data_IF_831485603956
#
_entry.id   IF_831485603956
#
_cell.length_a   1.000
_cell.length_b   1.000
_cell.length_c   1.000
_cell.angle_alpha   90.00
_cell.angle_beta   90.00
_cell.angle_gamma   90.00
#
_symmetry.space_group_name_H-M   'P 1'
#
loop_
_entity.id
_entity.type
_entity.pdbx_description
1 polymer ?
#
# COMPACT_ATOMS: atom_id res chain seq x y z
N UNK A 1 49.78 -44.56 -16.17
CA UNK A 1 50.05 -43.46 -15.73
C UNK A 1 49.43 -42.12 -16.51
N UNK A 2 48.89 -42.03 -17.87
CA UNK A 2 48.91 -40.64 -18.34
C UNK A 2 47.03 -40.58 -17.87
N UNK A 3 45.94 -41.56 -17.66
CA UNK A 3 45.34 -41.60 -16.96
C UNK A 3 44.78 -41.00 -15.52
N UNK A 4 45.46 -41.28 -14.71
CA UNK A 4 45.68 -40.71 -13.50
C UNK A 4 46.01 -39.11 -13.73
N UNK A 5 47.10 -38.72 -14.24
CA UNK A 5 47.43 -37.75 -14.43
C UNK A 5 46.11 -36.52 -15.35
N UNK A 6 45.56 -36.65 -16.43
CA UNK A 6 44.13 -36.56 -16.78
C UNK A 6 43.31 -35.91 -15.56
N UNK A 7 43.00 -37.16 -14.78
CA UNK A 7 42.26 -36.89 -13.77
C UNK A 7 42.50 -36.01 -12.66
N UNK A 8 43.12 -35.54 -12.21
CA UNK A 8 44.00 -34.65 -11.40
C UNK A 8 44.08 -33.27 -12.21
N UNK A 9 44.13 -33.51 -13.32
CA UNK A 9 44.06 -32.14 -14.01
C UNK A 9 42.80 -31.79 -14.24
N UNK A 10 41.79 -32.52 -14.42
CA UNK A 10 40.74 -32.02 -14.23
C UNK A 10 39.78 -31.83 -12.85
N UNK A 11 40.16 -32.42 -12.18
CA UNK A 11 39.60 -31.59 -10.61
C UNK A 11 40.30 -30.27 -10.21
N UNK A 12 41.58 -30.36 -10.28
CA UNK A 12 42.23 -29.26 -10.46
C UNK A 12 41.64 -27.77 -10.62
N UNK A 13 41.18 -27.92 -12.23
CA UNK A 13 40.70 -26.67 -12.66
C UNK A 13 39.28 -26.72 -12.38
N UNK A 14 38.41 -27.82 -11.98
CA UNK A 14 37.13 -27.66 -11.28
C UNK A 14 37.41 -27.03 -9.81
N UNK A 15 37.97 -27.37 -9.23
CA UNK A 15 38.34 -26.64 -7.60
C UNK A 15 38.43 -25.11 -8.51
N UNK A 16 39.77 -25.07 -8.98
CA UNK A 16 39.59 -23.43 -9.58
C UNK A 16 38.57 -22.80 -10.03
N UNK A 17 37.42 -23.33 -10.71
CA UNK A 17 36.59 -22.66 -11.27
C UNK A 17 35.55 -22.38 -10.33
N UNK A 18 35.39 -23.73 -9.16
CA UNK A 18 34.44 -22.96 -8.09
C UNK A 18 34.61 -22.22 -6.73
N UNK A 19 36.30 -22.15 -7.36
CA UNK A 19 36.82 -20.70 -6.44
C UNK A 19 36.69 -19.57 -6.79
N UNK A 20 36.75 -19.92 -8.17
CA UNK A 20 36.70 -18.14 -8.81
C UNK A 20 35.10 -18.02 -9.20
N UNK A 21 34.32 -19.02 -9.00
CA UNK A 21 32.62 -18.05 -8.81
C UNK A 21 32.12 -18.08 -7.64
N UNK A 22 32.80 -18.72 -6.51
CA UNK A 22 32.94 -18.18 -5.15
C UNK A 22 33.39 -16.61 -4.47
N UNK A 23 34.59 -16.53 -5.84
CA UNK A 23 35.00 -15.54 -5.33
C UNK A 23 34.16 -14.16 -6.29
N UNK A 24 33.81 -14.18 -7.45
CA UNK A 24 32.97 -13.51 -7.97
C UNK A 24 31.71 -13.55 -7.63
N UNK A 25 31.34 -14.31 -6.99
CA UNK A 25 30.26 -14.19 -6.07
C UNK A 25 29.74 -12.86 -5.56
N UNK A 26 29.34 -11.40 -6.14
CA UNK A 26 29.58 -10.98 -5.48
C UNK A 26 27.89 -10.87 -4.66
N UNK A 27 27.90 -11.35 -3.68
CA UNK A 27 26.76 -10.85 -2.74
C UNK A 27 26.97 -9.29 -2.61
N UNK A 28 25.95 -8.63 -3.48
CA UNK A 28 25.46 -7.70 -3.45
C UNK A 28 25.23 -7.30 -2.12
N UNK A 29 25.59 -6.56 -0.66
CA UNK A 29 24.94 -6.22 -0.02
C UNK A 29 23.21 -6.36 -0.08
N UNK A 30 22.55 -7.21 0.60
CA UNK A 30 21.33 -6.81 0.46
C UNK A 30 21.28 -5.57 1.33
N UNK A 31 20.94 -4.63 1.04
CA UNK A 31 20.60 -3.26 1.49
C UNK A 31 19.83 -3.19 2.85
N UNK A 32 20.53 -3.85 4.01
CA UNK A 32 19.61 -3.66 4.83
C UNK A 32 18.72 -2.90 4.89
N UNK A 33 17.20 -2.93 5.36
CA UNK A 33 15.88 -2.14 4.86
C UNK A 33 16.52 -1.31 5.82
N UNK A 34 16.44 -0.28 5.55
CA UNK A 34 16.40 1.41 6.40
C UNK A 34 15.23 1.27 7.07
N UNK A 35 16.28 1.01 8.83
CA UNK A 35 15.23 0.77 9.81
C UNK A 35 14.54 2.31 9.66
N UNK A 36 13.14 2.38 9.48
CA UNK A 36 12.71 3.49 9.60
C UNK A 36 12.00 3.40 10.56
N UNK A 37 11.27 4.68 11.42
CA UNK A 37 10.47 5.01 12.89
C UNK A 37 9.16 5.37 12.26
N UNK A 38 9.35 5.87 11.00
CA UNK A 38 8.09 6.84 10.53
C UNK A 38 6.46 5.38 9.87
N UNK A 39 5.86 5.54 11.25
CA UNK A 39 4.50 4.96 11.69
C UNK A 39 3.85 4.58 10.12
N UNK A 40 2.94 3.32 10.32
CA UNK A 40 2.19 3.18 9.09
C UNK A 40 0.73 3.00 9.35
N UNK A 41 -0.29 3.75 9.30
CA UNK A 41 -1.18 3.85 9.40
C UNK A 41 -2.73 2.94 8.65
N UNK A 42 -3.11 1.77 9.17
CA UNK A 42 -3.98 1.01 7.96
C UNK A 42 -5.30 1.24 8.43
N UNK A 43 -5.95 1.74 7.12
CA UNK A 43 -7.12 2.37 6.88
C UNK A 43 -8.76 1.80 6.28
N UNK A 44 -9.51 0.57 7.31
CA UNK A 44 -10.06 0.06 6.43
C UNK A 44 -11.24 0.61 5.51
N UNK A 45 -11.71 -0.14 4.76
CA UNK A 45 -12.99 -0.23 3.67
C UNK A 45 -14.27 0.02 4.55
N UNK A 46 -15.24 0.33 4.01
CA UNK A 46 -16.84 0.55 4.14
C UNK A 46 -17.24 -1.18 5.20
N UNK A 47 -18.25 -1.01 6.33
CA UNK A 47 -18.33 -2.14 7.15
C UNK A 47 -16.66 -2.73 7.82
N UNK A 48 -15.67 -2.34 7.71
CA UNK A 48 -14.28 -2.87 7.96
C UNK A 48 -14.18 -2.74 10.06
N UNK A 49 -13.50 -3.63 10.39
CA UNK A 49 -13.19 -3.73 11.40
C UNK A 49 -11.50 -4.19 11.53
N UNK A 50 -11.26 -4.09 12.98
CA UNK A 50 -9.94 -4.69 13.23
C UNK A 50 -9.52 -6.18 12.62
N UNK A 51 -10.72 -6.81 12.14
CA UNK A 51 -10.07 -7.98 11.59
C UNK A 51 -9.55 -7.94 10.05
N UNK A 52 -9.80 -6.32 9.57
CA UNK A 52 -9.30 -5.92 8.07
C UNK A 52 -8.52 -5.80 7.65
N UNK A 53 -7.22 -5.23 8.95
CA UNK A 53 -5.90 -5.17 8.48
C UNK A 53 -5.45 -6.48 9.66
N UNK A 54 -6.46 -7.08 10.91
CA UNK A 54 -5.57 -8.33 11.73
C UNK A 54 -5.22 -8.87 11.35
N UNK A 55 -5.43 -10.05 10.53
CA UNK A 55 -4.61 -10.77 9.48
C UNK A 55 -3.53 -10.41 8.67
N UNK A 56 -3.63 -9.80 8.16
CA UNK A 56 -2.15 -9.08 7.32
C UNK A 56 -1.14 -8.49 8.30
N UNK A 57 -1.57 -7.97 9.46
CA UNK A 57 -1.13 -6.90 10.15
C UNK A 57 -0.08 -8.00 11.49
N UNK A 58 -1.20 -9.68 11.63
CA UNK A 58 -0.26 -10.57 12.76
C UNK A 58 0.57 -11.45 11.75
N UNK A 59 0.75 -11.28 10.63
CA UNK A 59 1.39 -12.23 9.37
C UNK A 59 2.75 -11.42 9.36
N UNK A 60 2.64 -9.75 8.79
CA UNK A 60 3.93 -9.11 8.36
C UNK A 60 4.79 -9.03 10.00
N UNK A 61 3.99 -8.62 11.44
CA UNK A 61 4.63 -9.00 12.83
C UNK A 61 5.31 -10.57 12.67
N UNK A 62 4.55 -11.60 12.02
CA UNK A 62 5.33 -13.05 12.28
C UNK A 62 6.58 -12.59 11.40
N UNK A 63 6.12 -12.21 10.68
CA UNK A 63 7.68 -12.27 9.29
C UNK A 63 8.48 -11.25 9.49
N UNK A 64 7.97 -10.53 11.16
CA UNK A 64 9.05 -9.38 11.67
C UNK A 64 9.72 -8.46 10.78
N UNK A 65 8.58 -8.01 9.77
CA UNK A 65 8.54 -7.08 9.13
C UNK A 65 7.97 -5.31 9.50
N UNK A 66 7.29 -5.86 10.42
CA UNK A 66 6.02 -4.37 11.14
C UNK A 66 5.88 -5.27 12.54
N UNK A 67 6.38 -4.22 13.84
CA UNK A 67 5.58 -3.96 14.90
C UNK A 67 4.24 -3.27 14.82
N UNK A 68 2.93 -4.18 15.17
CA UNK A 68 1.41 -3.45 15.48
C UNK A 68 1.94 -2.56 16.87
N UNK A 69 1.87 -1.15 17.59
CA UNK A 69 2.28 -0.50 18.26
C UNK A 69 0.93 -0.21 18.85
N UNK A 70 0.18 0.49 18.33
CA UNK A 70 -1.26 0.77 18.05
C UNK A 70 -2.49 0.54 17.41
N UNK A 71 -3.49 0.32 17.94
CA UNK A 71 -5.36 0.77 17.63
C UNK A 71 -5.92 1.89 18.03
N UNK A 72 -5.87 2.65 17.00
CA UNK A 72 -6.71 3.95 17.48
C UNK A 72 -8.00 3.61 16.87
N UNK A 73 -9.08 3.62 17.84
CA UNK A 73 -11.00 4.07 17.40
C UNK A 73 -11.25 4.87 17.97
N UNK A 74 -12.06 5.79 16.88
CA UNK A 74 -12.43 7.17 16.85
C UNK A 74 -14.02 6.74 16.13
N UNK A 75 -14.91 7.42 17.70
CA UNK A 75 -15.96 7.71 17.63
C UNK A 75 -16.57 8.53 16.41
N UNK A 76 -17.88 8.61 16.42
CA UNK A 76 -18.77 9.70 15.74
C UNK A 76 -18.57 10.95 15.69
N UNK A 77 -18.32 11.20 17.17
CA UNK A 77 -18.10 12.32 18.39
C UNK A 77 -16.92 12.70 17.83
N UNK A 78 -15.94 11.94 17.51
CA UNK A 78 -14.39 12.44 17.39
C UNK A 78 -13.50 11.83 18.39
N UNK A 79 -13.90 11.13 19.32
CA UNK A 79 -13.38 10.99 20.66
C UNK A 79 -12.65 9.40 20.28
N UNK A 80 -11.46 9.27 20.60
CA UNK A 80 -9.91 8.79 19.96
C UNK A 80 -10.20 7.66 21.33
N UNK A 81 -9.95 6.41 21.27
CA UNK A 81 -10.10 5.82 22.36
C UNK A 81 -8.39 4.87 21.88
N UNK A 82 -7.44 3.98 22.79
CA UNK A 82 -6.31 4.01 22.31
C UNK A 82 -6.59 2.64 22.91
N UNK A 83 -5.85 1.29 22.19
CA UNK A 83 -4.92 0.32 22.77
C UNK A 83 -3.68 0.09 22.09
N UNK A 84 -2.47 -0.57 23.13
CA UNK A 84 -1.38 -0.62 23.11
C UNK A 84 -0.72 0.35 23.42
N UNK A 85 0.79 0.42 23.24
CA UNK A 85 1.39 1.34 24.10
C UNK A 85 2.76 1.76 22.96
N UNK A 86 2.46 2.70 22.05
CA UNK A 86 3.63 3.19 21.00
C UNK A 86 5.22 3.77 21.65
N UNK A 87 6.23 2.62 21.31
CA UNK A 87 7.38 2.90 21.68
C UNK A 87 8.03 3.45 20.76
N UNK A 88 8.53 4.94 21.07
CA UNK A 88 9.70 5.59 20.37
C UNK A 88 10.59 4.78 19.85
N UNK A 89 11.06 5.01 18.84
CA UNK A 89 12.27 4.46 17.88
C UNK A 89 11.79 2.60 17.90
N UNK A 90 10.34 2.38 17.50
CA UNK A 90 10.20 0.80 17.14
C UNK A 90 10.44 1.35 15.92
N UNK A 91 11.09 0.02 15.30
CA UNK A 91 11.04 0.09 13.68
C UNK A 91 9.77 -0.25 13.05
N UNK A 92 9.47 0.62 11.87
CA UNK A 92 8.21 0.07 11.01
C UNK A 92 6.70 -0.11 11.89
N UNK A 93 6.48 0.74 12.76
CA UNK A 93 5.17 0.90 13.73
C UNK A 93 4.42 1.15 12.83
N UNK A 94 3.36 -0.24 13.38
CA UNK A 94 1.90 -0.13 12.48
C UNK A 94 0.83 0.43 13.31
N UNK A 95 -0.18 1.16 12.77
CA UNK A 95 -1.10 1.76 13.72
C UNK A 95 -2.26 1.19 13.09
N UNK A 96 -3.04 0.51 13.76
CA UNK A 96 -4.50 0.15 12.93
C UNK A 96 -5.11 1.43 13.14
N UNK A 97 -6.41 1.41 12.49
CA UNK A 97 -7.03 2.87 12.70
C UNK A 97 -8.63 2.00 12.32
N UNK A 98 -9.05 2.37 13.33
CA UNK A 98 -10.87 1.91 13.57
C UNK A 98 -11.92 3.43 13.12
N UNK A 99 -12.81 3.35 12.33
CA UNK A 99 -13.93 4.32 12.22
C UNK A 99 -14.96 3.61 13.30
N UNK A 100 -15.35 3.80 14.26
CA UNK A 100 -16.66 3.29 15.48
C UNK A 100 -17.69 2.94 14.20
N UNK A 101 -18.28 4.29 13.65
CA UNK A 101 -19.46 3.94 12.45
C UNK A 101 -18.60 4.24 10.70
N UNK A 102 -18.25 2.54 10.89
CA UNK A 102 -17.38 2.20 9.73
C UNK A 102 -18.20 2.29 8.21
N UNK A 103 -19.72 2.55 7.96
CA UNK A 103 -20.44 2.96 7.04
C UNK A 103 -20.82 4.41 6.91
N UNK A 104 -20.15 5.14 7.83
CA UNK A 104 -20.29 6.53 7.29
C UNK A 104 -20.00 7.10 6.42
N UNK A 105 -19.86 8.14 5.53
CA UNK A 105 -19.38 9.08 4.40
C UNK A 105 -17.81 8.92 4.26
N UNK A 106 -17.39 8.95 3.14
CA UNK A 106 -15.86 9.58 2.94
C UNK A 106 -15.30 10.60 3.61
N UNK A 107 -16.18 11.71 3.67
CA UNK A 107 -16.12 13.22 4.46
C UNK A 107 -16.16 13.12 5.76
N UNK A 108 -16.83 12.54 6.06
CA UNK A 108 -16.62 11.91 7.61
C UNK A 108 -15.65 10.86 8.32
N UNK A 109 -15.17 9.98 7.41
CA UNK A 109 -14.08 9.37 7.42
C UNK A 109 -12.49 9.81 7.31
N UNK A 110 -12.29 10.91 6.37
CA UNK A 110 -11.83 12.19 6.29
C UNK A 110 -11.28 13.18 7.66
N UNK A 111 -12.55 13.66 7.91
CA UNK A 111 -12.16 14.68 9.33
C UNK A 111 -12.25 13.71 10.84
N UNK A 112 -12.69 11.73 10.33
CA UNK A 112 -11.68 11.51 11.84
C UNK A 112 -10.47 10.80 11.32
N UNK A 113 -9.75 10.71 9.97
CA UNK A 113 -8.75 10.57 9.66
C UNK A 113 -7.20 11.88 10.33
N UNK A 114 -8.23 12.94 9.95
CA UNK A 114 -7.13 14.42 10.38
C UNK A 114 -7.50 14.64 11.91
N UNK A 115 -8.61 14.10 12.75
CA UNK A 115 -8.31 13.88 13.87
C UNK A 115 -7.32 13.47 14.66
N UNK A 116 -7.33 11.93 13.90
CA UNK A 116 -6.16 10.93 14.44
C UNK A 116 -4.58 11.28 14.13
N UNK A 117 -4.55 12.11 13.01
CA UNK A 117 -3.23 12.88 12.33
C UNK A 117 -2.94 14.02 13.18
N UNK A 118 -3.49 14.72 13.82
CA UNK A 118 -3.55 15.46 14.91
C UNK A 118 -3.66 14.80 16.06
N UNK A 119 -4.09 14.21 16.64
CA UNK A 119 -3.76 13.35 17.75
C UNK A 119 -2.23 12.95 18.06
N UNK A 120 -1.95 12.06 16.72
CA UNK A 120 -0.64 11.42 16.77
C UNK A 120 0.59 12.25 16.82
N UNK A 121 0.40 13.49 15.95
CA UNK A 121 1.51 14.60 16.00
C UNK A 121 1.74 15.50 17.22
N UNK A 122 0.44 15.70 18.30
CA UNK A 122 0.18 16.58 19.32
C UNK A 122 1.00 15.11 20.55
N UNK A 123 0.33 14.14 20.53
CA UNK A 123 0.38 13.43 21.64
C UNK A 123 2.10 12.28 21.61
N UNK A 124 2.66 11.87 20.20
CA UNK A 124 3.85 11.04 19.83
C UNK A 124 4.34 11.90 19.33
N UNK A 125 4.65 13.29 18.52
CA UNK A 125 5.21 13.91 17.78
C UNK A 125 5.38 12.91 17.06
N UNK A 126 4.83 12.29 16.02
CA UNK A 126 5.17 11.82 14.98
C UNK A 126 4.93 13.31 13.96
N UNK A 127 5.73 13.00 12.93
CA UNK A 127 6.35 13.91 11.99
C UNK A 127 5.89 13.52 10.58
N UNK A 128 5.71 12.35 10.24
CA UNK A 128 5.89 11.47 8.99
C UNK A 128 5.08 10.03 9.49
N UNK A 129 4.23 10.08 8.30
CA UNK A 129 3.44 8.71 7.92
C UNK A 129 3.29 8.27 6.97
N UNK A 130 3.29 6.74 7.11
CA UNK A 130 2.79 6.53 6.14
C UNK A 130 1.22 5.81 5.76
N UNK A 131 0.71 5.28 4.97
CA UNK A 131 -1.01 5.40 4.68
C UNK A 131 -1.38 4.32 3.77
N UNK A 132 -1.72 2.82 4.42
CA UNK A 132 -2.45 1.67 4.15
C UNK A 132 -3.71 2.03 4.09
N UNK A 133 -4.57 2.02 2.73
CA UNK A 133 -6.27 2.62 2.75
C UNK A 133 -6.75 0.79 1.95
N UNK A 134 -7.72 0.30 2.42
CA UNK A 134 -8.63 -1.00 1.85
C UNK A 134 -9.60 -0.45 1.60
N UNK A 135 -10.15 -0.67 0.11
CA UNK A 135 -11.04 0.12 -0.59
C UNK A 135 -11.66 1.02 -0.37
N UNK A 136 -12.63 1.88 0.36
CA UNK A 136 -13.36 3.23 0.96
C UNK A 136 -11.61 3.67 1.78
N UNK A 137 -10.83 3.03 2.66
CA UNK A 137 -10.08 3.55 3.68
C UNK A 137 -9.11 3.80 2.30
N UNK A 138 -8.75 3.79 1.41
CA UNK A 138 -8.13 4.10 -0.06
C UNK A 138 -8.79 5.56 -0.21
N UNK A 139 -9.62 5.60 -0.83
CA UNK A 139 -10.58 6.79 -0.96
C UNK A 139 -10.62 7.76 0.29
N UNK A 140 -10.48 7.59 1.41
CA UNK A 140 -10.24 8.29 2.33
C UNK A 140 -8.65 8.64 2.50
N UNK A 141 -7.71 8.03 2.36
CA UNK A 141 -6.41 8.22 2.11
C UNK A 141 -6.10 9.03 0.97
N UNK A 142 -6.66 9.15 0.07
CA UNK A 142 -6.35 10.14 -1.48
C UNK A 142 -7.15 11.05 -1.03
N UNK A 143 -8.74 11.64 -0.37
CA UNK A 143 -8.89 12.55 -0.23
C UNK A 143 -8.23 13.10 1.05
N UNK A 144 -7.63 12.75 2.01
CA UNK A 144 -6.97 13.25 2.98
C UNK A 144 -5.97 13.92 2.17
N UNK A 145 -4.90 13.33 1.06
CA UNK A 145 -3.43 13.62 0.42
C UNK A 145 -3.90 14.72 -0.20
N UNK A 146 -5.02 15.47 -0.81
CA UNK A 146 -5.94 16.16 -1.83
C UNK A 146 -6.50 17.57 -0.58
N UNK A 147 -7.00 17.09 0.60
CA UNK A 147 -7.45 18.13 1.32
C UNK A 147 -6.29 18.90 2.29
N UNK A 148 -4.96 17.98 2.77
CA UNK A 148 -4.56 18.09 3.87
C UNK A 148 -3.29 18.38 3.82
N UNK A 149 -2.26 18.18 2.65
CA UNK A 149 -0.93 17.77 2.49
C UNK A 149 -0.02 18.83 2.54
N UNK A 150 -0.68 19.76 2.55
CA UNK A 150 0.29 21.38 3.23
C UNK A 150 -0.43 21.69 4.34
N UNK A 151 -0.64 20.99 5.08
CA UNK A 151 -1.18 21.62 6.29
C UNK A 151 0.05 20.78 7.45
N UNK A 152 1.01 21.90 8.03
CA UNK A 152 2.01 21.66 8.62
C UNK A 152 1.68 21.15 10.01
N UNK A 153 0.09 21.17 10.93
CA UNK A 153 0.02 20.92 12.08
C UNK A 153 -0.15 19.62 12.14
N UNK A 154 -0.19 18.93 10.57
CA UNK A 154 -0.19 17.22 10.88
C UNK A 154 1.04 16.86 10.38
N UNK A 155 1.33 15.34 10.25
CA UNK A 155 2.01 14.61 10.23
C UNK A 155 2.11 14.59 8.68
N UNK A 156 3.05 14.69 7.89
CA UNK A 156 3.47 14.18 6.47
C UNK A 156 3.05 12.88 6.25
N UNK A 157 2.00 12.94 5.32
CA UNK A 157 2.35 11.59 4.24
C UNK A 157 3.23 11.32 3.74
N UNK A 158 4.06 10.42 3.74
CA UNK A 158 5.35 9.97 3.14
C UNK A 158 5.81 8.78 1.79
N UNK A 159 4.42 7.52 2.27
CA UNK A 159 4.18 6.84 0.87
C UNK A 159 2.51 6.70 1.24
N UNK A 160 2.40 6.28 0.14
CA UNK A 160 0.55 5.82 0.31
C UNK A 160 0.43 4.78 -0.73
N UNK A 161 -0.59 3.76 0.07
CA UNK A 161 -0.89 2.51 -0.77
C UNK A 161 -2.39 2.42 -0.94
N UNK A 162 -2.90 2.10 -1.82
CA UNK A 162 -4.20 1.71 -1.99
C UNK A 162 -4.48 0.18 -2.44
N UNK A 163 -5.41 -0.29 -1.60
CA UNK A 163 -5.89 -1.75 -2.08
C UNK A 163 -7.39 -1.89 -2.36
N UNK A 164 -7.77 -2.26 -3.89
CA UNK A 164 -8.60 -2.27 -4.53
C UNK A 164 -9.75 -1.10 -3.92
N UNK A 165 -8.74 0.32 -3.92
CA UNK A 165 -10.14 1.19 -4.12
C UNK A 165 -10.93 1.76 -5.28
N UNK A 166 -12.19 1.74 -4.87
CA UNK A 166 -12.86 2.31 -6.30
C UNK A 166 -12.99 3.98 -6.42
N UNK A 167 -11.96 4.24 -7.03
CA UNK A 167 -11.52 6.25 -7.53
C UNK A 167 -12.50 6.26 -8.10
N UNK A 168 -13.38 6.13 -9.57
CA UNK A 168 -14.28 6.22 -10.29
C UNK A 168 -16.00 5.65 -9.79
N UNK A 169 -16.02 5.29 -8.47
CA UNK A 169 -17.09 4.87 -7.85
C UNK A 169 -18.20 3.63 -8.47
N UNK A 170 -17.38 2.40 -8.65
CA UNK A 170 -17.66 1.09 -8.91
C UNK A 170 -18.33 1.78 -10.32
N UNK A 171 -17.48 2.53 -11.52
CA UNK A 171 -17.71 2.13 -12.86
C UNK A 171 -16.71 0.86 -13.93
N UNK A 172 -17.35 0.48 -13.89
CA UNK A 172 -16.97 -1.06 -14.92
C UNK A 172 -16.37 -0.47 -16.48
N UNK A 173 -15.63 -0.91 -17.59
CA UNK A 173 -15.66 -0.81 -18.46
C UNK A 173 -17.12 -0.28 -19.41
N UNK A 174 -16.60 0.98 -20.07
CA UNK A 174 -17.87 0.74 -21.17
C UNK A 174 -17.40 -0.08 -22.43
N UNK A 175 -18.43 -0.11 -23.40
CA UNK A 175 -18.77 -1.08 -24.17
C UNK A 175 -17.54 -0.93 -25.37
N UNK A 176 -16.52 -1.09 -25.26
CA UNK A 176 -15.96 -1.06 -26.42
C UNK A 176 -14.28 -0.58 -25.90
N UNK A 177 -14.71 0.03 -24.70
CA UNK A 177 -13.24 0.31 -23.96
C UNK A 177 -12.51 -0.82 -23.28
N UNK A 178 -10.92 -0.58 -23.27
CA UNK A 178 -10.44 -1.76 -22.92
C UNK A 178 -9.20 -1.05 -21.31
N UNK A 179 -8.58 -2.34 -20.99
CA UNK A 179 -7.96 -1.28 -19.76
C UNK A 179 -6.67 -0.83 -20.50
N UNK A 180 -6.38 -0.60 -21.76
CA UNK A 180 -5.00 -0.14 -22.33
C UNK A 180 -5.99 1.90 -22.23
N UNK A 181 -6.92 1.42 -22.97
CA UNK A 181 -7.40 2.75 -23.17
C UNK A 181 -8.08 3.62 -21.16
N UNK A 182 -8.33 2.78 -20.29
CA UNK A 182 -8.37 3.62 -19.17
C UNK A 182 -6.89 4.03 -18.69
N UNK A 183 -6.00 3.13 -18.82
CA UNK A 183 -4.78 3.00 -17.79
C UNK A 183 -3.88 4.43 -18.94
N UNK A 184 -4.47 4.68 -20.36
CA UNK A 184 -3.59 5.45 -21.21
C UNK A 184 -3.92 7.11 -21.48
N UNK A 185 -5.63 6.85 -21.34
CA UNK A 185 -6.26 8.11 -21.79
C UNK A 185 -7.39 8.40 -20.81
N UNK A 186 -7.31 7.73 -19.67
CA UNK A 186 -8.72 8.13 -18.27
C UNK A 186 -9.52 7.20 -18.78
N UNK A 187 -10.93 6.63 -17.50
CA UNK A 187 -11.69 5.99 -18.31
C UNK A 187 -12.58 7.06 -19.26
N UNK A 188 -13.63 6.50 -20.10
CA UNK A 188 -14.42 7.41 -21.00
C UNK A 188 -15.58 7.98 -19.90
N UNK A 189 -16.37 7.18 -19.13
CA UNK A 189 -17.05 7.59 -17.89
C UNK A 189 -16.23 8.19 -16.68
N UNK A 190 -16.49 9.11 -16.43
CA UNK A 190 -16.09 10.03 -14.88
C UNK A 190 -17.18 10.12 -13.99
N UNK A 191 -16.54 9.53 -12.61
CA UNK A 191 -17.66 10.04 -12.07
C UNK A 191 -17.28 11.28 -11.31
N UNK A 192 -18.76 11.87 -10.43
CA UNK A 192 -18.24 13.07 -9.61
C UNK A 192 -16.59 13.23 -8.62
N UNK A 193 -16.55 11.74 -8.18
CA UNK A 193 -15.71 11.40 -7.24
C UNK A 193 -14.04 11.47 -7.93
N UNK A 194 -14.01 11.15 -9.50
CA UNK A 194 -13.01 10.25 -10.21
C UNK A 194 -12.65 12.36 -10.97
N UNK A 195 -13.57 13.07 -11.38
CA UNK A 195 -13.69 14.19 -11.60
C UNK A 195 -12.73 14.88 -10.16
N UNK A 196 -13.44 15.08 -9.35
CA UNK A 196 -12.58 15.49 -7.94
C UNK A 196 -11.26 15.26 -7.87
N UNK A 197 -10.97 14.10 -7.52
CA UNK A 197 -9.61 13.66 -7.53
C UNK A 197 -8.56 14.31 -8.97
N UNK A 198 -9.24 14.16 -9.90
CA UNK A 198 -7.97 14.54 -11.10
C UNK A 198 -8.76 16.00 -10.85
N UNK A 199 -9.40 16.91 -10.79
CA UNK A 199 -9.26 18.85 -10.50
C UNK A 199 -8.03 18.97 -9.16
N UNK A 200 -7.71 17.88 -8.47
CA UNK A 200 -7.22 18.37 -6.79
C UNK A 200 -5.54 17.28 -7.18
N UNK A 201 -5.54 16.82 -7.87
CA UNK A 201 -4.32 15.72 -7.78
C UNK A 201 -3.29 16.67 -7.97
N UNK A 202 -3.15 17.66 -8.50
CA UNK A 202 -1.79 18.84 -8.77
C UNK A 202 -1.11 18.99 -7.10
N UNK A 203 -2.11 19.09 -6.29
CA UNK A 203 -1.98 19.33 -4.84
C UNK A 203 -0.89 18.27 -3.96
N UNK A 204 -0.92 17.52 -4.55
CA UNK A 204 -0.50 16.09 -3.90
C UNK A 204 1.02 16.09 -4.07
N UNK A 205 2.24 15.63 -3.25
CA UNK A 205 3.30 16.39 -3.32
C UNK A 205 3.75 15.33 -4.59
N UNK A 206 3.99 15.89 -5.79
CA UNK A 206 4.69 14.99 -7.10
C UNK A 206 5.76 14.12 -6.71
N UNK A 207 6.24 14.26 -5.81
CA UNK A 207 7.38 13.22 -5.36
C UNK A 207 7.37 11.72 -4.20
N UNK A 208 5.58 12.02 -3.67
CA UNK A 208 5.04 11.31 -2.77
C UNK A 208 5.06 9.39 -3.52
N UNK A 209 5.64 8.82 -2.83
CA UNK A 209 5.76 7.52 -3.36
C UNK A 209 3.83 6.80 -3.43
N UNK A 210 3.42 6.38 -4.79
CA UNK A 210 2.32 5.79 -4.75
C UNK A 210 1.98 4.07 -4.79
N UNK A 211 1.60 3.42 -4.57
CA UNK A 211 1.09 1.80 -5.10
C UNK A 211 -0.46 1.94 -4.85
N UNK A 212 -0.86 1.24 -5.81
CA UNK A 212 -2.46 1.20 -6.49
C UNK A 212 -2.09 -0.61 -6.66
N UNK A 213 -2.94 -1.57 -5.58
CA UNK A 213 -3.03 -2.81 -5.79
C UNK A 213 -4.49 -3.00 -6.07
N UNK A 214 -4.93 -3.67 -7.02
CA UNK A 214 -5.79 -4.20 -7.54
C UNK A 214 -5.92 -5.84 -7.62
N UNK A 215 -7.15 -6.15 -7.55
CA UNK A 215 -7.36 -7.84 -7.37
C UNK A 215 -8.36 -7.49 -9.10
N UNK A 216 -7.75 -9.23 -9.36
CA UNK A 216 -8.73 -9.88 -10.49
C UNK A 216 -8.69 -11.39 -10.30
N UNK A 217 -10.10 -11.28 -10.08
CA UNK A 217 -10.31 -13.01 -8.83
C UNK A 217 -10.29 -13.69 -10.37
N UNK A 218 -10.85 -13.59 -11.59
CA UNK A 218 -11.23 -14.52 -12.62
C UNK A 218 -10.17 -14.36 -13.76
N UNK A 219 -8.96 -13.58 -13.59
CA UNK A 219 -7.77 -13.09 -14.26
C UNK A 219 -8.44 -12.24 -16.24
N UNK A 220 -9.75 -11.83 -15.99
CA UNK A 220 -10.45 -11.25 -17.47
C UNK A 220 -10.40 -10.18 -17.69
N UNK A 221 -9.65 -9.23 -16.25
CA UNK A 221 -10.04 -7.94 -16.06
C UNK A 221 -11.27 -7.38 -15.83
N UNK A 222 -11.89 -8.14 -14.95
CA UNK A 222 -13.19 -7.38 -14.35
C UNK A 222 -13.42 -7.20 -12.85
N UNK A 223 -11.96 -7.31 -12.24
CA UNK A 223 -11.81 -7.06 -11.07
C UNK A 223 -11.69 -8.13 -9.41
N UNK A 224 -12.30 -6.89 -8.56
CA UNK A 224 -11.35 -8.33 -7.16
C UNK A 224 -13.50 -8.89 -6.62
N UNK A 225 -13.99 -8.97 -7.94
CA UNK A 225 -15.90 -8.99 -7.18
C UNK A 225 -16.98 -8.07 -6.94
N UNK A 226 -16.09 -6.86 -6.55
CA UNK A 226 -16.55 -5.72 -5.85
C UNK A 226 -16.45 -4.48 -6.87
N UNK A 227 -14.98 -4.27 -7.02
CA UNK A 227 -14.52 -3.00 -7.61
C UNK A 227 -13.82 -3.43 -8.76
N UNK A 228 -14.44 -3.33 -9.83
CA UNK A 228 -13.86 -3.07 -11.42
C UNK A 228 -12.72 -2.85 -11.25
N UNK A 229 -12.11 -3.58 -12.22
CA UNK A 229 -10.26 -3.38 -12.51
C UNK A 229 -10.52 -2.18 -13.10
N UNK A 230 -11.24 -1.55 -14.08
CA UNK A 230 -11.54 -0.36 -14.64
C UNK A 230 -11.12 0.90 -13.90
N UNK A 231 -12.05 0.34 -12.59
CA UNK A 231 -12.26 1.41 -11.66
C UNK A 231 -11.01 1.97 -10.52
N UNK A 232 -10.63 0.31 -10.23
CA UNK A 232 -9.42 0.71 -9.20
C UNK A 232 -7.97 1.14 -9.50
N UNK A 233 -8.24 1.00 -10.94
CA UNK A 233 -6.66 1.56 -11.48
C UNK A 233 -7.48 3.04 -12.53
N UNK A 234 -8.18 3.50 -11.78
CA UNK A 234 -8.54 4.35 -12.78
C UNK A 234 -7.85 5.60 -12.76
N UNK A 235 -7.46 5.85 -11.70
CA UNK A 235 -6.68 6.89 -11.44
C UNK A 235 -5.52 6.92 -11.74
N UNK A 236 -4.60 6.16 -12.38
CA UNK A 236 -3.37 5.81 -12.32
C UNK A 236 -3.06 6.85 -13.96
N UNK A 237 -3.48 7.21 -14.78
CA UNK A 237 -3.53 7.89 -15.81
C UNK A 237 -3.33 9.35 -15.62
N UNK A 238 -4.30 9.64 -14.20
CA UNK A 238 -3.99 11.20 -14.15
C UNK A 238 -2.93 11.34 -12.95
N UNK A 239 -2.79 10.38 -12.25
CA UNK A 239 -1.23 10.57 -11.20
C UNK A 239 -0.18 10.60 -12.05
N UNK A 240 0.30 9.74 -12.68
CA UNK A 240 1.53 9.45 -13.68
C UNK A 240 2.08 10.99 -14.50
N UNK A 241 0.76 11.79 -14.45
CA UNK A 241 0.81 13.34 -15.47
C UNK A 241 1.75 13.72 -14.79
N UNK A 242 1.32 14.06 -13.34
CA UNK A 242 2.19 14.91 -11.94
C UNK A 242 3.17 14.89 -10.61
N UNK A 243 3.33 13.05 -11.10
CA UNK A 243 3.91 12.25 -10.14
C UNK A 243 4.81 11.52 -10.65
N UNK A 244 5.92 11.01 -10.62
CA UNK A 244 6.84 10.03 -11.14
C UNK A 244 7.08 8.74 -10.50
N UNK A 245 6.74 8.64 -9.42
CA UNK A 245 6.96 7.64 -8.62
C UNK A 245 5.30 6.89 -8.25
N UNK A 246 4.50 6.74 -8.84
CA UNK A 246 3.47 5.97 -8.46
C UNK A 246 3.32 4.16 -9.61
N UNK A 247 3.16 3.48 -8.96
CA UNK A 247 3.08 2.37 -9.28
C UNK A 247 1.74 1.74 -9.28
N UNK A 248 1.21 0.65 -10.42
CA UNK A 248 0.30 -0.15 -10.03
C UNK A 248 0.52 -1.66 -10.30
N UNK A 249 -0.24 -2.64 -9.17
CA UNK A 249 0.15 -4.01 -9.39
C UNK A 249 -1.70 -4.40 -9.39
N UNK A 250 -1.16 -5.61 -10.31
CA UNK A 250 -2.73 -6.24 -10.48
C UNK A 250 -2.25 -7.78 -9.71
N UNK A 251 -2.97 -8.46 -9.04
CA UNK A 251 -2.89 -9.45 -8.42
C UNK A 251 -3.98 -10.53 -8.74
N UNK A 252 -3.60 -11.18 -9.63
CA UNK A 252 -4.22 -12.47 -10.11
C UNK A 252 -4.38 -14.04 -9.28
N UNK A 253 -4.92 -14.58 -9.48
CA UNK A 253 -5.49 -16.17 -8.72
C UNK A 253 -5.92 -15.94 -7.84
N UNK A 254 -5.64 -17.42 -6.55
CA UNK A 254 -6.40 -17.61 -5.38
C UNK A 254 -6.24 -15.89 -4.29
N UNK A 255 -7.81 -16.04 -3.84
CA UNK A 255 -7.69 -14.81 -2.83
C UNK A 255 -7.33 -13.33 -2.78
N UNK A 256 -7.91 -13.35 -4.52
CA UNK A 256 -7.83 -11.71 -5.25
C UNK A 256 -9.15 -11.28 -4.84
N UNK A 257 -10.35 -12.35 -4.34
CA UNK A 257 -11.66 -11.29 -3.92
C UNK A 257 -11.43 -9.77 -3.32
N UNK A 258 -12.13 -8.82 -3.47
CA UNK A 258 -12.22 -7.78 -2.47
C UNK A 258 -11.98 -7.56 -1.40
N UNK A 259 -12.27 -8.57 -0.40
CA UNK A 259 -12.07 -9.04 1.13
C UNK A 259 -10.66 -9.86 1.27
N UNK A 260 -10.54 -10.62 0.60
CA UNK A 260 -9.72 -11.34 0.57
C UNK A 260 -8.26 -10.81 0.09
N UNK A 261 -8.00 -9.84 -1.06
CA UNK A 261 -6.59 -8.68 -0.83
C UNK A 261 -5.89 -8.18 0.46
N UNK A 262 -6.49 -8.45 1.56
CA UNK A 262 -6.38 -7.91 2.63
C UNK A 262 -5.58 -9.63 3.41
N UNK A 263 -6.26 -10.83 3.24
CA UNK A 263 -5.93 -11.81 3.43
C UNK A 263 -4.80 -12.27 2.75
N UNK A 264 -4.47 -11.63 1.75
CA UNK A 264 -3.55 -12.37 0.25
C UNK A 264 -1.97 -12.20 0.74
N UNK A 265 -0.98 -13.11 0.82
CA UNK A 265 0.69 -12.83 1.09
C UNK A 265 1.00 -12.76 0.00
N UNK A 266 0.88 -12.68 -0.88
CA UNK A 266 1.32 -11.93 -2.09
C UNK A 266 1.03 -10.49 -2.14
N UNK A 267 0.18 -9.64 -1.78
CA UNK A 267 -0.17 -8.33 -0.82
C UNK A 267 0.41 -8.31 -0.03
N UNK A 268 0.88 -8.74 0.87
CA UNK A 268 1.36 -8.28 2.37
C UNK A 268 3.31 -8.72 1.87
N UNK A 269 3.48 -9.19 0.75
CA UNK A 269 4.87 -9.01 0.66
C UNK A 269 5.01 -7.73 -0.28
N UNK A 270 3.70 -7.18 -1.03
CA UNK A 270 4.08 -6.12 -2.03
C UNK A 270 3.64 -4.73 -1.30
N UNK A 271 2.87 -4.75 -0.13
CA UNK A 271 3.14 -3.12 0.66
C UNK A 271 4.53 -3.97 1.68
N UNK A 272 4.89 -4.74 2.40
CA UNK A 272 6.34 -4.93 2.61
C UNK A 272 7.25 -4.20 2.16
N UNK A 273 7.35 -4.18 0.53
CA UNK A 273 8.67 -4.05 -0.22
C UNK A 273 8.10 -2.75 -0.54
N UNK A 274 6.93 -2.13 -1.28
CA UNK A 274 6.92 -0.61 -0.92
C UNK A 274 7.33 0.21 -0.07
N UNK A 275 6.90 -0.23 1.84
CA UNK A 275 7.13 0.39 2.39
C UNK A 275 8.62 0.30 2.96
N UNK A 276 9.37 -1.17 2.80
CA UNK A 276 10.37 -0.68 3.65
C UNK A 276 12.01 -1.60 2.91
N UNK A 277 11.86 -1.91 2.13
CA UNK A 277 12.54 -2.63 1.29
C UNK A 277 13.19 -1.95 -0.29
#
# INVERSE_FOLDING_TARGET
>A
MKTKIKFLIVSTLAILFITYLALNFDSKPILAAKKDDTPTLYIHGSSGTINSFGGMLARMESDQQTKKELILTISPTGEITQEGNYKVGSINPSIQILFEDNKNTIENQVIWLTKIMRYLKEHYQIDEVNLVGHSDGGIVGLTYLEEYTSDLTLPKVVKFIAIGSPFNSQIPLQKGETMEDVLTNEPEKQSSRYENFKANIDKIDKHLPILLIAGDENSDNQGDGTVPLADALSIYPVMVKSNDNVQKIIVTGENTGHSELHENREVDKLVEKFLWN
#
